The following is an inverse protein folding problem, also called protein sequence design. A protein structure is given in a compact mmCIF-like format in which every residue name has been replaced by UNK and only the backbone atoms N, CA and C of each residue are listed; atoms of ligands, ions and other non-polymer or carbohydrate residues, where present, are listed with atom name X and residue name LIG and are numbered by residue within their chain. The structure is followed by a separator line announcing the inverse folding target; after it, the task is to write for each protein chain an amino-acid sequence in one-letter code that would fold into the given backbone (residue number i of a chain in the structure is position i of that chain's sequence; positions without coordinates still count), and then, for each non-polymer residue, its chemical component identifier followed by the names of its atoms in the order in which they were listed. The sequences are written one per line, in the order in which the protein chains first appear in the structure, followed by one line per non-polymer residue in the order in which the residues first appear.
data_IF_706181935445
#
_entry.id   IF_706181935445
#
_cell.length_a   1.000
_cell.length_b   1.000
_cell.length_c   1.000
_cell.angle_alpha   90.00
_cell.angle_beta   90.00
_cell.angle_gamma   90.00
#
_symmetry.space_group_name_H-M   'P 1'
#
loop_
_entity.id
_entity.type
_entity.pdbx_description
1 polymer ?
#
# COMPACT_ATOMS: atom_id res chain seq x y z
N UNK A 1 -15.45 1.20 5.47
CA UNK A 1 -16.49 0.39 6.09
C UNK A 1 -16.89 1.10 7.73
N UNK A 2 -15.71 0.99 8.44
CA UNK A 2 -16.09 1.91 9.65
C UNK A 2 -16.26 3.22 9.36
N UNK A 3 -16.01 4.07 8.36
CA UNK A 3 -16.02 5.24 8.25
C UNK A 3 -18.06 5.71 8.09
N UNK A 4 -18.24 4.58 7.08
CA UNK A 4 -19.46 5.00 5.71
C UNK A 4 -20.47 4.14 6.71
N UNK A 5 -20.29 2.79 7.49
CA UNK A 5 -21.70 2.00 8.01
C UNK A 5 -20.87 2.05 9.73
N UNK A 6 -20.20 2.41 10.17
CA UNK A 6 -19.58 2.34 11.43
C UNK A 6 -19.75 3.36 12.31
N UNK A 7 -19.73 3.32 13.40
CA UNK A 7 -19.20 5.06 14.66
C UNK A 7 -18.40 5.91 13.68
N UNK A 8 -17.41 5.53 12.62
CA UNK A 8 -16.15 6.03 12.67
C UNK A 8 -15.33 5.96 13.41
N UNK A 9 -14.34 7.20 13.48
CA UNK A 9 -13.36 7.43 14.53
C UNK A 9 -13.38 8.33 15.41
N UNK A 10 -13.23 8.03 16.40
CA UNK A 10 -13.43 9.52 18.14
C UNK A 10 -12.27 9.74 18.05
N UNK A 11 -12.17 10.94 18.41
CA UNK A 11 -10.98 11.70 18.52
C UNK A 11 -10.07 11.25 19.35
N UNK A 12 -10.31 10.00 20.59
CA UNK A 12 -9.95 8.76 20.82
C UNK A 12 -8.90 7.74 20.23
N UNK A 13 -9.94 7.50 19.33
CA UNK A 13 -9.48 6.50 17.95
C UNK A 13 -8.64 7.37 17.49
N UNK A 14 -8.49 8.30 16.61
CA UNK A 14 -7.06 8.85 16.06
C UNK A 14 -6.11 9.13 16.85
N UNK A 15 -6.29 9.62 18.11
CA UNK A 15 -5.09 9.24 18.40
C UNK A 15 -4.31 8.08 18.75
N UNK A 16 -4.61 7.30 19.33
CA UNK A 16 -4.20 5.68 18.48
C UNK A 16 -3.57 5.85 17.46
N UNK A 17 -3.87 6.75 16.73
CA UNK A 17 -2.62 6.12 15.34
C UNK A 17 -1.78 7.15 15.20
N UNK A 18 -1.66 8.10 15.55
CA UNK A 18 -0.71 9.01 15.76
C UNK A 18 1.01 8.12 16.10
N UNK A 19 0.98 7.34 16.94
CA UNK A 19 2.70 6.39 16.77
C UNK A 19 2.57 5.82 15.50
N UNK A 20 1.66 5.24 15.25
CA UNK A 20 1.40 4.65 13.71
C UNK A 20 2.24 5.36 12.19
N UNK A 21 1.08 6.64 12.30
CA UNK A 21 1.68 7.42 11.17
C UNK A 21 3.18 7.23 11.23
N UNK A 22 3.85 8.00 12.75
CA UNK A 22 4.93 8.09 12.56
C UNK A 22 5.86 7.62 12.59
N UNK A 23 5.89 6.19 12.79
CA UNK A 23 6.15 5.01 12.22
C UNK A 23 6.41 4.58 10.50
N UNK A 24 5.18 5.40 10.22
CA UNK A 24 5.62 4.89 9.05
C UNK A 24 5.99 5.72 8.02
N UNK A 25 6.12 7.41 8.74
CA UNK A 25 6.85 8.11 8.01
C UNK A 25 8.49 8.25 8.69
N UNK A 26 8.88 7.25 9.56
CA UNK A 26 10.53 7.06 10.13
C UNK A 26 10.79 5.80 8.77
N UNK A 27 9.71 4.62 8.64
CA UNK A 27 9.45 3.60 7.46
C UNK A 27 10.33 3.98 6.40
N UNK A 28 9.51 4.90 5.68
CA UNK A 28 9.55 5.74 4.58
C UNK A 28 10.66 6.41 4.30
N UNK A 29 11.02 7.12 5.34
CA UNK A 29 12.85 7.94 5.13
C UNK A 29 13.64 6.79 5.17
N UNK A 30 13.57 5.80 6.06
CA UNK A 30 15.00 5.30 6.49
C UNK A 30 15.03 3.66 4.81
N UNK A 31 13.37 3.49 4.78
CA UNK A 31 13.82 2.89 3.12
C UNK A 31 14.50 3.61 2.17
N UNK A 32 14.07 4.80 1.74
CA UNK A 32 14.63 5.34 0.82
C UNK A 32 16.60 5.60 1.02
N UNK A 33 16.83 5.91 2.33
CA UNK A 33 17.75 6.39 2.75
C UNK A 33 18.76 4.68 2.44
N UNK A 34 18.06 3.94 3.06
CA UNK A 34 18.94 2.37 2.15
C UNK A 34 19.01 2.68 0.87
N UNK A 35 17.61 2.71 0.39
CA UNK A 35 17.68 2.23 -1.07
C UNK A 35 18.54 3.35 -2.46
N UNK A 36 19.12 4.37 -1.49
CA UNK A 36 20.04 5.04 -2.18
C UNK A 36 21.30 4.64 -2.05
N UNK A 37 21.89 3.73 -1.28
CA UNK A 37 23.42 3.04 -0.57
C UNK A 37 23.09 1.36 -2.15
N UNK A 38 22.13 1.29 -2.38
CA UNK A 38 21.34 0.25 -3.22
C UNK A 38 22.17 0.89 -4.53
N UNK A 39 20.91 1.61 -4.93
CA UNK A 39 20.69 2.49 -6.18
C UNK A 39 22.09 3.15 -6.64
N UNK A 40 22.89 4.01 -5.61
CA UNK A 40 24.12 4.58 -5.80
C UNK A 40 24.21 5.76 -5.95
N UNK A 41 23.23 6.38 -5.53
CA UNK A 41 21.91 7.51 -5.28
C UNK A 41 22.95 8.74 -4.69
N UNK A 42 23.75 9.91 -5.36
CA UNK A 42 24.59 10.52 -4.33
C UNK A 42 23.57 11.53 -3.82
N UNK A 43 23.74 12.16 -2.52
CA UNK A 43 23.07 13.41 -2.46
C UNK A 43 23.13 14.62 -3.29
N UNK A 44 21.78 14.93 -2.96
CA UNK A 44 22.18 16.77 -3.76
C UNK A 44 22.77 17.32 -3.71
N UNK A 45 22.65 18.01 -2.18
CA UNK A 45 23.82 18.55 -1.62
C UNK A 45 24.97 17.61 -0.35
N UNK A 46 26.45 17.81 -0.92
CA UNK A 46 27.48 17.06 -0.82
C UNK A 46 28.45 17.66 0.18
N UNK A 47 27.53 18.71 1.01
CA UNK A 47 27.76 18.88 2.87
C UNK A 47 27.77 17.55 3.51
N UNK A 48 28.91 17.86 4.63
CA UNK A 48 28.55 16.42 5.57
C UNK A 48 26.86 16.21 6.51
N UNK A 49 26.28 17.65 6.56
CA UNK A 49 25.31 17.98 7.11
C UNK A 49 24.08 17.18 6.71
N UNK A 50 23.55 17.05 4.91
CA UNK A 50 22.97 15.83 5.05
C UNK A 50 23.23 14.47 5.22
N UNK A 51 24.48 13.83 5.72
CA UNK A 51 25.26 12.71 5.78
C UNK A 51 24.37 12.79 7.13
N UNK A 52 25.22 13.75 7.77
CA UNK A 52 24.79 13.51 9.22
C UNK A 52 23.42 13.42 9.81
N UNK A 53 22.09 14.16 9.05
CA UNK A 53 20.67 14.27 8.93
C UNK A 53 20.31 12.49 8.81
N UNK A 54 20.87 11.75 7.96
CA UNK A 54 20.64 10.27 7.33
C UNK A 54 20.84 9.52 8.34
N UNK A 55 21.90 9.80 8.85
CA UNK A 55 22.52 8.86 10.35
C UNK A 55 21.87 9.16 11.57
N UNK A 56 21.24 10.42 11.92
CA UNK A 56 20.31 10.56 12.86
C UNK A 56 18.85 9.92 12.26
N UNK A 57 18.29 9.65 11.27
CA UNK A 57 16.99 9.72 11.17
C UNK A 57 17.22 7.86 11.14
N UNK A 58 18.27 7.18 10.62
CA UNK A 58 18.47 5.81 10.85
C UNK A 58 19.03 5.37 12.06
N UNK A 59 19.54 5.87 13.21
CA UNK A 59 19.62 5.46 14.79
C UNK A 59 18.29 5.51 14.81
N UNK A 60 16.96 5.61 15.01
CA UNK A 60 16.07 5.83 15.54
C UNK A 60 15.36 4.10 14.82
N UNK A 61 14.87 3.27 15.91
CA UNK A 61 14.23 1.92 15.33
C UNK A 61 12.40 2.43 15.12
N UNK A 62 12.13 2.76 13.53
CA UNK A 62 10.78 3.07 13.71
C UNK A 62 9.77 2.78 14.06
N UNK A 63 9.90 1.10 14.80
CA UNK A 63 8.83 0.24 15.37
C UNK A 63 8.73 0.53 16.86
N UNK A 64 9.91 0.84 17.56
CA UNK A 64 9.44 1.59 18.56
C UNK A 64 9.22 3.33 18.96
N UNK A 65 9.12 3.99 18.57
CA UNK A 65 9.03 5.49 18.01
C UNK A 65 7.61 5.76 18.50
N UNK A 66 8.11 6.81 19.46
CA UNK A 66 6.38 7.49 19.89
C UNK A 66 6.44 9.12 19.71
N UNK A 67 7.44 9.60 19.63
CA UNK A 67 7.43 11.34 19.52
C UNK A 67 8.24 11.70 18.11
N UNK A 68 7.16 12.78 17.05
CA UNK A 68 8.06 12.95 16.09
C UNK A 68 8.79 14.77 16.54
N UNK A 69 9.53 15.29 17.23
CA UNK A 69 10.41 16.29 17.65
C UNK A 69 11.79 16.57 17.08
N UNK A 70 12.22 17.45 17.09
CA UNK A 70 13.88 18.02 16.92
C UNK A 70 14.55 17.31 17.88
N UNK A 71 15.80 16.61 17.43
CA UNK A 71 16.41 16.94 15.42
C UNK A 71 15.75 16.13 14.77
N UNK A 72 14.76 15.07 14.79
CA UNK A 72 14.21 13.71 13.79
C UNK A 72 13.69 14.51 12.63
N UNK A 73 12.43 15.73 13.06
CA UNK A 73 11.10 15.85 12.02
C UNK A 73 12.30 16.89 11.21
N UNK A 74 13.16 17.83 11.53
CA UNK A 74 14.18 18.65 10.70
C UNK A 74 15.10 17.83 10.15
N UNK A 75 15.47 16.25 10.71
CA UNK A 75 16.15 15.70 9.44
C UNK A 75 15.51 15.24 8.62
N UNK A 76 14.64 14.35 8.69
CA UNK A 76 13.75 13.98 7.65
C UNK A 76 12.96 15.16 6.54
N UNK A 77 13.00 16.26 7.24
CA UNK A 77 12.23 18.09 6.17
C UNK A 77 13.58 18.11 4.95
N UNK A 78 15.02 18.02 5.83
CA UNK A 78 15.87 18.46 5.10
C UNK A 78 16.07 17.13 3.73
N UNK A 79 16.28 16.26 4.37
CA UNK A 79 16.18 14.90 3.27
C UNK A 79 15.19 14.93 2.13
N UNK A 80 13.73 15.49 2.65
CA UNK A 80 12.73 14.95 1.79
C UNK A 80 13.04 15.80 0.96
N UNK A 81 13.55 17.28 1.30
CA UNK A 81 13.97 18.31 0.27
C UNK A 81 15.07 17.88 -0.39
N UNK A 82 16.49 16.99 -0.21
CA UNK A 82 17.64 16.85 -1.09
C UNK A 82 16.99 16.00 -2.22
N UNK A 83 17.80 16.34 -3.54
CA UNK A 83 17.46 16.26 -4.97
C UNK A 83 17.82 14.78 -5.22
N UNK A 84 18.76 14.02 -4.50
CA UNK A 84 19.20 12.75 -4.32
C UNK A 84 18.30 11.61 -4.25
N UNK A 85 17.49 12.43 -2.68
CA UNK A 85 16.46 11.32 -1.83
C UNK A 85 15.21 12.17 -3.17
N UNK A 86 15.04 13.03 -3.75
CA UNK A 86 13.61 12.98 -4.62
C UNK A 86 13.83 11.96 -5.87
N UNK A 87 15.25 11.96 -6.20
CA UNK A 87 15.73 10.74 -7.77
C UNK A 87 15.69 9.77 -6.96
N UNK A 88 16.05 9.12 -5.78
CA UNK A 88 15.31 7.92 -5.04
C UNK A 88 13.79 7.70 -4.93
N UNK A 89 13.11 8.60 -4.87
CA UNK A 89 11.91 8.68 -4.93
C UNK A 89 11.19 8.25 -6.23
N UNK A 90 11.84 8.72 -7.18
CA UNK A 90 11.23 8.60 -8.29
C UNK A 90 10.90 7.28 -8.80
N UNK A 91 12.65 6.26 -8.34
CA UNK A 91 12.58 4.79 -8.76
C UNK A 91 12.37 4.04 -7.67
N UNK A 92 11.46 4.40 -6.74
CA UNK A 92 10.80 3.85 -5.75
C UNK A 92 9.96 2.37 -6.59
N UNK A 93 10.03 2.08 -7.31
CA UNK A 93 9.57 0.23 -7.88
C UNK A 93 10.84 -0.23 -7.98
N UNK A 94 11.94 0.37 -7.59
CA UNK A 94 13.03 -0.44 -7.16
C UNK A 94 13.22 -1.38 -6.23
N UNK A 95 12.87 -0.54 -5.39
CA UNK A 95 12.96 -0.86 -3.47
C UNK A 95 11.36 -1.01 -2.92
N UNK A 96 11.33 -1.40 -2.01
CA UNK A 96 9.97 -1.57 -1.11
C UNK A 96 9.97 0.09 -0.19
N UNK A 97 8.78 0.62 -0.75
CA UNK A 97 8.44 1.98 -0.48
C UNK A 97 6.72 1.88 -0.35
N UNK A 98 6.30 2.90 0.78
CA UNK A 98 4.89 3.00 0.91
C UNK A 98 4.36 3.71 0.38
N UNK A 99 3.09 3.47 -0.05
CA UNK A 99 2.54 4.19 -1.44
C UNK A 99 2.05 5.75 -0.48
N UNK A 100 1.89 6.10 0.92
CA UNK A 100 1.51 7.21 1.37
C UNK A 100 2.35 8.15 1.85
N UNK A 101 3.94 7.61 1.47
CA UNK A 101 5.06 8.28 1.73
C UNK A 101 5.00 9.60 1.05
N UNK A 102 4.91 9.71 0.16
CA UNK A 102 4.52 11.42 -0.30
C UNK A 102 3.82 12.11 0.18
N UNK A 103 2.65 11.73 0.67
CA UNK A 103 1.53 12.17 1.35
C UNK A 103 2.03 12.85 2.53
N UNK A 104 2.68 11.83 3.57
CA UNK A 104 2.93 12.03 4.92
C UNK A 104 4.29 13.19 4.76
N UNK A 105 5.38 12.66 3.80
CA UNK A 105 6.76 13.71 3.79
C UNK A 105 6.27 15.15 3.33
N UNK A 106 5.09 14.79 2.41
CA UNK A 106 5.00 16.25 1.89
C UNK A 106 4.21 17.54 2.81
N UNK A 107 4.00 17.38 3.95
CA UNK A 107 2.91 17.88 5.21
C UNK A 107 3.54 17.48 6.27
N UNK A 108 4.48 17.23 6.31
CA UNK A 108 5.64 17.10 8.01
C UNK A 108 5.21 18.32 8.70
N UNK A 109 4.66 19.80 8.25
CA UNK A 109 4.62 20.58 9.67
C UNK A 109 2.93 20.20 10.23
N UNK A 110 1.85 20.10 9.66
CA UNK A 110 0.78 19.30 9.79
C UNK A 110 1.28 18.20 10.93
N UNK A 111 1.75 17.29 10.93
CA UNK A 111 2.21 16.30 11.72
C UNK A 111 2.71 16.34 12.86
N UNK A 112 3.67 17.34 12.81
CA UNK A 112 4.30 17.72 14.03
C UNK A 112 3.94 18.80 14.70
N UNK A 113 2.95 19.51 14.93
CA UNK A 113 2.11 20.43 15.53
C UNK A 113 1.77 20.03 16.84
N UNK A 114 2.25 20.51 18.12
CA UNK A 114 1.76 20.05 19.49
C UNK A 114 0.51 19.55 19.38
N UNK A 115 -0.76 19.70 18.69
CA UNK A 115 -2.00 19.68 18.81
C UNK A 115 -2.13 18.34 17.88
N UNK A 116 -1.28 17.77 17.09
CA UNK A 116 -1.51 17.29 15.56
C UNK A 116 -2.84 15.72 16.04
N UNK A 117 -3.63 15.73 15.21
CA UNK A 117 -4.92 14.80 15.34
C UNK A 117 -4.81 14.26 13.88
N UNK A 118 -5.04 13.11 13.98
CA UNK A 118 -4.70 12.29 12.55
C UNK A 118 -5.66 12.48 11.87
N UNK A 119 -6.00 12.95 11.01
CA UNK A 119 -7.23 13.10 9.63
C UNK A 119 -7.98 11.60 9.12
N UNK A 120 -8.95 11.37 8.84
CA UNK A 120 -9.62 9.93 8.69
C UNK A 120 -8.62 9.58 7.65
N UNK A 121 -8.06 10.36 6.77
CA UNK A 121 -7.27 10.78 5.39
C UNK A 121 -5.99 10.09 5.95
N UNK A 122 -5.57 10.52 7.22
CA UNK A 122 -3.94 9.84 7.64
C UNK A 122 -4.45 8.48 8.12
N UNK A 123 -5.07 8.32 8.67
CA UNK A 123 -5.95 6.86 8.92
C UNK A 123 -6.19 5.63 7.73
N UNK A 124 -6.52 6.46 6.63
CA UNK A 124 -6.71 5.41 5.67
C UNK A 124 -5.43 5.07 5.19
N UNK A 125 -4.78 5.87 4.92
CA UNK A 125 -3.36 5.86 4.36
C UNK A 125 -2.20 5.14 5.26
N UNK A 126 -2.48 5.47 6.25
CA UNK A 126 -1.71 4.60 7.71
C UNK A 126 -1.49 2.86 7.46
N UNK A 127 -0.18 2.52 6.73
CA UNK A 127 -0.14 0.88 6.27
C UNK A 127 -0.18 0.46 7.89
N UNK A 128 -1.00 -0.47 8.83
CA UNK A 128 -0.13 -1.41 9.80
C UNK A 128 -0.53 -3.15 8.64
N UNK A 129 0.39 -4.47 8.73
CA UNK A 129 0.39 -5.10 8.11
C UNK A 129 -0.56 -6.03 9.10
N UNK A 130 -2.12 -6.56 8.15
CA UNK A 130 -2.93 -7.11 9.07
C UNK A 130 -2.41 -8.29 9.16
N UNK A 131 -2.59 -8.90 10.65
CA UNK A 131 -2.09 -10.34 10.89
C UNK A 131 -3.56 -10.95 11.87
N UNK A 132 -3.24 -12.15 10.81
CA UNK A 132 -4.45 -13.03 11.33
C UNK A 132 -5.97 -12.67 10.65
N UNK A 133 -6.92 -13.43 11.03
CA UNK A 133 -8.38 -12.91 10.70
C UNK A 133 -9.12 -12.08 11.41
N UNK A 134 -9.50 -10.70 10.74
CA UNK A 134 -10.10 -10.13 11.65
C UNK A 134 -11.67 -9.75 11.45
N UNK A 135 -12.58 -9.95 12.25
CA UNK A 135 -13.86 -10.08 12.14
C UNK A 135 -14.42 -8.67 12.39
N UNK A 136 -15.58 -7.84 11.34
CA UNK A 136 -16.07 -6.66 11.88
C UNK A 136 -17.65 -7.12 11.16
N UNK A 137 -18.45 -7.00 12.25
CA UNK A 137 -20.22 -7.22 11.95
C UNK A 137 -20.12 -5.60 11.73
N UNK A 138 -21.63 -5.48 10.82
CA UNK A 138 -22.24 -4.23 10.10
C UNK A 138 -23.62 -4.34 10.08
N UNK A 139 -24.23 -3.59 10.42
CA UNK A 139 -25.49 -3.74 9.95
C UNK A 139 -25.69 -2.58 8.45
N UNK A 140 -26.56 -2.99 7.56
CA UNK A 140 -26.92 -2.60 6.16
C UNK A 140 -28.47 -2.79 5.98
N UNK A 141 -28.81 -1.75 5.68
CA UNK A 141 -30.46 -2.01 5.64
C UNK A 141 -31.21 -3.13 6.26
N UNK A 142 -30.96 -3.28 7.54
CA UNK A 142 -31.78 -4.50 8.10
C UNK A 142 -30.71 -6.11 8.42
N UNK A 143 -29.66 -5.82 7.66
CA UNK A 143 -28.87 -6.97 7.29
C UNK A 143 -27.42 -7.34 7.52
N UNK A 144 -27.56 -8.07 9.11
CA UNK A 144 -25.94 -8.10 9.10
C UNK A 144 -24.85 -8.61 8.23
N UNK A 145 -23.79 -7.74 8.03
CA UNK A 145 -22.83 -8.14 6.99
C UNK A 145 -22.05 -8.81 8.29
N UNK A 146 -21.27 -9.47 8.04
CA UNK A 146 -19.76 -9.93 8.58
C UNK A 146 -18.57 -9.96 7.62
N UNK A 147 -18.20 -8.66 7.92
CA UNK A 147 -17.10 -8.83 6.59
C UNK A 147 -15.77 -9.50 7.47
N UNK A 148 -15.05 -9.84 6.79
CA UNK A 148 -13.50 -10.86 7.43
C UNK A 148 -12.51 -9.98 6.59
N UNK A 149 -11.58 -9.42 7.37
CA UNK A 149 -10.29 -9.12 6.76
C UNK A 149 -9.60 -9.89 7.37
N UNK A 150 -8.55 -10.28 6.15
CA UNK A 150 -7.47 -11.32 6.07
C UNK A 150 -5.96 -10.74 5.73
N UNK A 151 -5.29 -11.28 6.42
CA UNK A 151 -3.23 -10.74 5.63
C UNK A 151 -3.08 -11.65 4.64
N UNK A 152 -2.57 -10.59 3.25
CA UNK A 152 -2.48 -10.51 2.04
C UNK A 152 -1.28 -11.68 1.90
N UNK A 153 -0.07 -11.54 3.18
CA UNK A 153 1.24 -11.90 2.82
C UNK A 153 1.53 -13.53 2.89
N UNK A 154 2.19 -13.82 2.25
CA UNK A 154 2.16 -15.70 2.27
C UNK A 154 2.03 -16.36 3.36
N UNK A 155 2.43 -15.60 4.55
CA UNK A 155 3.02 -16.24 5.76
C UNK A 155 1.71 -16.55 6.25
N UNK A 156 0.56 -15.21 5.67
CA UNK A 156 -0.79 -15.23 6.47
C UNK A 156 -1.47 -16.32 5.57
N UNK A 157 -1.22 -16.54 4.10
CA UNK A 157 -2.73 -17.11 3.80
C UNK A 157 -2.90 -18.55 4.44
N UNK A 158 -1.90 -19.14 5.47
CA UNK A 158 -2.42 -20.77 6.00
C UNK A 158 -3.58 -20.49 6.74
N UNK A 159 -3.76 -19.29 7.50
CA UNK A 159 -5.00 -18.90 8.29
C UNK A 159 -5.97 -18.61 7.38
N UNK A 160 -6.06 -18.36 6.33
CA UNK A 160 -7.35 -18.52 5.87
C UNK A 160 -8.32 -19.49 6.07
N UNK A 161 -7.94 -20.38 5.87
CA UNK A 161 -8.96 -21.77 6.19
C UNK A 161 -10.30 -21.55 7.50
N UNK A 162 -9.32 -20.70 8.08
CA UNK A 162 -10.27 -20.68 9.16
C UNK A 162 -11.56 -20.09 8.97
N UNK A 163 -11.59 -19.03 7.73
CA UNK A 163 -12.68 -18.06 7.29
C UNK A 163 -13.71 -18.65 6.18
N UNK A 164 -13.60 -19.95 5.53
CA UNK A 164 -13.53 -20.06 4.54
C UNK A 164 -15.36 -21.21 4.47
N UNK A 165 -15.75 -21.29 5.89
CA UNK A 165 -17.34 -22.17 5.89
C UNK A 165 -17.83 -20.80 5.91
N UNK A 166 -19.23 -21.18 4.96
CA UNK A 166 -20.37 -20.32 4.94
C UNK A 166 -20.11 -18.80 4.27
N UNK A 167 -19.08 -18.67 3.46
CA UNK A 167 -19.03 -17.78 3.10
C UNK A 167 -19.77 -17.20 1.57
N UNK A 168 -20.65 -15.98 1.59
CA UNK A 168 -21.24 -15.45 0.92
C UNK A 168 -20.97 -15.20 -0.27
N UNK A 169 -19.84 -14.36 -0.21
CA UNK A 169 -18.84 -13.65 -1.22
C UNK A 169 -17.73 -13.05 -0.91
N UNK A 170 -17.45 -12.97 -1.80
CA UNK A 170 -15.53 -12.90 -2.12
C UNK A 170 -15.32 -11.58 -2.44
N UNK A 171 -14.35 -10.78 -1.82
CA UNK A 171 -13.95 -9.19 -2.39
C UNK A 171 -12.79 -9.61 -2.56
N UNK A 172 -11.88 -9.51 -3.90
CA UNK A 172 -10.76 -9.79 -4.04
C UNK A 172 -10.17 -8.60 -4.11
N UNK A 173 -9.38 -8.07 -3.80
CA UNK A 173 -8.33 -6.68 -4.51
C UNK A 173 -7.34 -6.88 -5.10
N UNK A 174 -7.27 -6.31 -5.93
CA UNK A 174 -5.81 -6.24 -6.77
C UNK A 174 -5.50 -4.45 -7.22
N UNK A 175 -4.41 -4.34 -6.50
CA UNK A 175 -3.42 -2.96 -6.49
C UNK A 175 -3.55 -3.05 -8.31
N UNK A 176 -3.89 -1.89 -8.69
CA UNK A 176 -3.48 -1.76 -10.26
C UNK A 176 -2.20 -1.07 -10.13
N UNK A 177 -1.45 -0.17 -9.43
CA UNK A 177 0.04 0.29 -9.66
C UNK A 177 1.13 -0.70 -9.15
N UNK A 178 0.81 -2.01 -9.01
CA UNK A 178 1.54 -2.87 -8.75
C UNK A 178 2.40 -3.27 -9.74
N UNK A 179 2.14 -3.65 -10.88
CA UNK A 179 2.20 -4.22 -11.92
C UNK A 179 3.76 -4.19 -12.40
N UNK A 180 4.49 -3.05 -11.86
CA UNK A 180 5.89 -2.72 -11.99
C UNK A 180 6.77 -3.08 -11.10
N UNK A 181 6.46 -3.69 -10.02
CA UNK A 181 6.96 -3.71 -8.75
C UNK A 181 7.29 -5.38 -8.18
N UNK A 182 7.77 -5.83 -7.62
CA UNK A 182 8.19 -7.08 -6.83
C UNK A 182 7.70 -7.11 -5.77
N UNK A 183 7.68 -8.69 -4.97
CA UNK A 183 6.85 -8.86 -4.00
C UNK A 183 7.96 -8.37 -2.69
N UNK A 184 7.44 -8.33 -1.79
CA UNK A 184 8.08 -8.35 -0.55
C UNK A 184 8.29 -9.49 0.20
N UNK A 185 8.37 -10.63 -0.10
CA UNK A 185 8.75 -12.06 0.30
C UNK A 185 9.46 -12.52 -0.81
N UNK A 186 9.59 -12.03 -1.95
CA UNK A 186 10.56 -12.95 -2.84
C UNK A 186 10.84 -11.94 -3.92
N UNK A 187 12.23 -11.71 -4.60
CA UNK A 187 13.02 -10.54 -5.04
C UNK A 187 12.93 -11.05 -6.38
N UNK A 188 12.35 -11.98 -6.76
CA UNK A 188 11.67 -12.17 -8.50
C UNK A 188 10.78 -12.70 -8.67
N UNK A 189 9.30 -12.13 -7.93
CA UNK A 189 8.41 -12.59 -8.34
C UNK A 189 7.35 -11.08 -8.30
N UNK A 190 6.77 -11.02 -9.44
CA UNK A 190 5.99 -9.22 -9.83
C UNK A 190 4.54 -9.96 -8.87
N UNK A 191 4.45 -8.64 -8.28
CA UNK A 191 3.08 -8.73 -7.59
C UNK A 191 1.65 -8.77 -8.20
N UNK A 192 1.51 -8.26 -9.60
CA UNK A 192 0.51 -8.40 -10.18
C UNK A 192 0.50 -10.01 -10.27
N UNK A 193 1.57 -10.74 -11.08
CA UNK A 193 1.35 -11.72 -11.07
C UNK A 193 1.03 -12.93 -10.24
N UNK A 194 1.67 -12.70 -8.85
CA UNK A 194 0.96 -13.04 -7.82
C UNK A 194 -0.25 -12.90 -7.19
N UNK A 195 -1.09 -11.78 -7.91
CA UNK A 195 -2.45 -11.48 -7.57
C UNK A 195 -3.24 -12.43 -8.74
N UNK A 196 -2.68 -12.38 -9.62
CA UNK A 196 -3.45 -13.69 -10.86
C UNK A 196 -3.31 -15.05 -10.27
N UNK A 197 -2.32 -15.62 -9.93
CA UNK A 197 -2.31 -16.78 -9.32
C UNK A 197 -2.73 -16.88 -8.03
N UNK A 198 -2.46 -16.35 -7.49
CA UNK A 198 -3.87 -16.32 -5.98
C UNK A 198 -5.36 -15.82 -6.19
N UNK A 199 -5.57 -15.36 -7.17
CA UNK A 199 -7.38 -14.91 -7.75
C UNK A 199 -7.61 -16.28 -8.20
N UNK A 200 -6.60 -17.05 -9.48
CA UNK A 200 -7.23 -18.45 -9.43
C UNK A 200 -7.55 -19.19 -9.07
N UNK A 201 -6.11 -19.33 -8.26
CA UNK A 201 -6.87 -20.32 -6.69
C UNK A 201 -7.83 -20.00 -6.34
N UNK A 202 -7.92 -18.99 -5.76
CA UNK A 202 -9.53 -18.74 -4.74
C UNK A 202 -10.78 -19.07 -5.80
N UNK A 203 -10.47 -18.49 -7.05
CA UNK A 203 -11.81 -18.66 -7.68
C UNK A 203 -12.15 -20.51 -8.16
N UNK A 204 -10.97 -21.11 -8.10
CA UNK A 204 -11.29 -22.68 -8.42
C UNK A 204 -11.32 -23.54 -6.93
N UNK A 205 -11.13 -22.76 -5.77
CA UNK A 205 -11.59 -23.69 -4.87
C UNK A 205 -12.94 -24.48 -4.37
N UNK A 206 -13.04 -25.58 -4.26
CA UNK A 206 -14.33 -25.91 -4.17
C UNK A 206 -15.47 -25.50 -3.33
N UNK A 207 -14.32 -24.70 -2.29
CA UNK A 207 -15.74 -23.69 -1.38
C UNK A 207 -16.08 -23.13 -1.40
N UNK A 208 -16.30 -22.06 -2.65
CA UNK A 208 -16.16 -21.18 -2.81
C UNK A 208 -17.35 -21.39 -4.43
N UNK A 209 -17.75 -22.26 -4.65
CA UNK A 209 -17.96 -22.41 -5.80
C UNK A 209 -19.45 -22.00 -5.80
N UNK A 210 -20.12 -21.29 -4.99
CA UNK A 210 -21.33 -21.10 -4.54
C UNK A 210 -21.50 -19.73 -4.17
N UNK A 211 -19.97 -19.65 -3.69
CA UNK A 211 -20.31 -17.76 -3.45
C UNK A 211 -20.02 -16.88 -4.41
N UNK A 212 -20.29 -15.71 -4.52
CA UNK A 212 -20.26 -14.84 -5.09
C UNK A 212 -19.08 -13.80 -5.01
N UNK A 213 -18.30 -13.74 -6.52
CA UNK A 213 -16.91 -13.01 -6.24
C UNK A 213 -16.49 -11.88 -6.75
N UNK A 214 -16.25 -10.81 -6.42
CA UNK A 214 -16.31 -9.31 -6.75
C UNK A 214 -14.67 -8.92 -6.45
N UNK A 215 -14.63 -8.57 -7.64
CA UNK A 215 -12.95 -8.38 -7.97
C UNK A 215 -12.84 -6.61 -8.52
N UNK A 216 -12.33 -6.23 -7.15
CA UNK A 216 -11.86 -5.03 -6.79
C UNK A 216 -10.17 -4.29 -7.38
N UNK A 217 -10.16 -3.62 -9.00
CA UNK A 217 -9.09 -3.33 -9.15
C UNK A 217 -8.79 -1.74 -8.19
N UNK A 218 -8.21 -1.75 -7.51
CA UNK A 218 -7.80 -0.28 -6.33
C UNK A 218 -6.52 -0.10 -6.83
N UNK A 219 -6.62 1.33 -6.43
CA UNK A 219 -5.07 2.27 -6.76
C UNK A 219 -5.42 2.79 -8.36
N UNK A 220 -6.38 3.11 -8.63
CA UNK A 220 -6.66 3.30 -10.00
C UNK A 220 -5.88 4.94 -10.23
N UNK A 221 -5.95 5.49 -9.16
CA UNK A 221 -4.83 7.06 -9.14
C UNK A 221 -3.50 6.73 -9.21
N UNK A 222 -3.17 5.72 -8.21
CA UNK A 222 -1.43 5.60 -8.59
C UNK A 222 -1.33 5.10 -9.78
N UNK A 223 -1.97 4.08 -10.45
CA UNK A 223 -2.21 4.23 -12.05
C UNK A 223 -1.54 4.91 -12.92
N UNK A 224 -2.91 5.93 -12.90
CA UNK A 224 -2.88 6.91 -13.29
C UNK A 224 -1.35 7.99 -13.61
N UNK A 225 -1.04 7.79 -12.14
CA UNK A 225 0.04 8.73 -11.95
C UNK A 225 1.51 7.92 -13.06
N UNK A 226 1.31 6.47 -12.39
CA UNK A 226 2.89 5.95 -12.89
C UNK A 226 2.59 5.25 -14.41
N UNK A 227 1.81 5.34 -14.86
CA UNK A 227 1.50 4.73 -16.27
C UNK A 227 2.62 5.60 -17.54
N UNK A 228 2.28 6.91 -17.14
CA UNK A 228 2.90 8.21 -18.02
C UNK A 228 4.48 8.08 -17.73
N UNK A 229 5.25 6.94 -17.46
CA UNK A 229 6.71 6.94 -16.81
C UNK A 229 7.31 5.67 -16.64
N UNK A 230 6.55 4.69 -16.53
CA UNK A 230 6.94 3.25 -16.18
C UNK A 230 5.61 2.45 -17.63
N UNK A 231 6.03 1.72 -18.39
CA UNK A 231 5.42 1.68 -19.68
C UNK A 231 4.76 -0.66 -18.95
N UNK A 232 3.77 -0.27 -19.70
CA UNK A 232 3.23 -1.80 -19.31
C UNK A 232 3.91 -3.45 -19.98
N UNK A 233 4.41 -2.74 -21.07
CA UNK A 233 4.85 -3.34 -22.16
C UNK A 233 6.14 -3.95 -21.58
N UNK A 234 6.51 -3.63 -20.70
CA UNK A 234 8.07 -4.05 -20.03
C UNK A 234 7.73 -5.14 -18.87
N UNK A 235 6.46 -5.24 -18.63
CA UNK A 235 6.59 -6.23 -17.13
C UNK A 235 5.48 -7.19 -18.16
N UNK A 236 4.78 -7.09 -18.75
CA UNK A 236 3.37 -7.57 -19.77
C UNK A 236 3.62 -7.80 -20.95
N UNK A 237 4.59 -8.24 -21.81
CA UNK A 237 5.09 -8.19 -23.38
C UNK A 237 3.41 -8.15 -24.33
N UNK A 238 2.31 -9.21 -23.88
CA UNK A 238 1.33 -9.19 -24.42
C UNK A 238 0.72 -8.05 -24.14
N UNK A 239 0.54 -7.82 -23.73
CA UNK A 239 -0.22 -6.12 -24.07
C UNK A 239 0.10 -5.26 -25.34
N UNK A 240 -0.68 -5.40 -26.26
CA UNK A 240 -0.53 -4.82 -27.03
C UNK A 240 -1.53 -3.42 -27.27
N UNK A 241 -1.84 -2.72 -26.37
CA UNK A 241 -2.70 -1.41 -26.85
C UNK A 241 -1.58 -0.59 -26.13
N UNK A 242 -2.21 0.86 -26.92
CA UNK A 242 -1.29 2.10 -26.65
C UNK A 242 -1.35 2.26 -25.13
N UNK A 243 0.53 2.90 -24.64
CA UNK A 243 0.58 3.38 -23.10
C UNK A 243 -0.32 4.06 -22.80
N UNK A 244 -1.14 5.14 -23.31
CA UNK A 244 -1.84 5.94 -22.89
C UNK A 244 -3.50 5.95 -22.43
N UNK A 245 -3.87 4.78 -23.10
CA UNK A 245 -4.79 4.52 -23.30
C UNK A 245 -5.59 4.11 -21.69
N UNK A 246 -6.39 5.00 -20.53
CA UNK A 246 -6.73 4.34 -19.18
C UNK A 246 -7.94 3.72 -19.71
N UNK A 247 -8.67 3.45 -20.59
CA UNK A 247 -9.81 2.10 -20.61
C UNK A 247 -9.22 1.50 -21.07
N UNK A 248 -8.48 0.95 -21.93
CA UNK A 248 -7.83 -0.61 -22.92
C UNK A 248 -7.01 -1.00 -22.03
N UNK A 249 -6.12 -0.08 -20.54
CA UNK A 249 -5.58 -0.51 -19.78
C UNK A 249 -6.49 -1.21 -18.21
N UNK A 250 -7.43 -0.61 -17.73
CA UNK A 250 -8.47 -1.26 -17.32
C UNK A 250 -9.11 -2.72 -17.83
N UNK A 251 -9.17 -2.01 -18.83
CA UNK A 251 -10.05 -3.55 -20.05
C UNK A 251 -9.17 -4.00 -19.66
N UNK A 252 -7.88 -4.36 -19.78
CA UNK A 252 -6.55 -5.24 -20.15
C UNK A 252 -6.78 -6.26 -19.27
N UNK A 253 -6.40 -5.87 -17.98
CA UNK A 253 -6.23 -6.42 -17.07
C UNK A 253 -7.70 -6.73 -16.04
N UNK A 254 -8.89 -6.19 -16.38
CA UNK A 254 -10.31 -6.71 -16.13
C UNK A 254 -10.40 -7.91 -17.38
N UNK A 255 -10.34 -8.33 -18.64
CA UNK A 255 -9.82 -9.12 -19.09
C UNK A 255 -9.00 -10.40 -18.83
N UNK A 256 -7.84 -9.97 -18.32
CA UNK A 256 -6.67 -10.71 -17.80
C UNK A 256 -7.24 -11.81 -16.50
N UNK A 257 -7.75 -11.13 -15.94
CA UNK A 257 -8.59 -11.51 -14.45
C UNK A 257 -9.89 -12.46 -14.93
N UNK A 258 -10.81 -11.71 -15.99
CA UNK A 258 -11.89 -12.39 -16.23
C UNK A 258 -11.91 -13.55 -17.26
N UNK A 259 -10.97 -13.61 -18.18
CA UNK A 259 -10.89 -14.59 -18.67
C UNK A 259 -10.76 -16.27 -17.82
N UNK A 260 -10.73 -16.29 -16.66
CA UNK A 260 -10.83 -16.94 -15.76
C UNK A 260 -12.04 -17.51 -15.51
N UNK A 261 -13.37 -16.99 -15.34
CA UNK A 261 -14.51 -17.48 -15.16
C UNK A 261 -15.66 -16.48 -15.96
N UNK A 262 -16.54 -16.85 -16.00
CA UNK A 262 -18.01 -15.91 -17.20
C UNK A 262 -18.29 -15.10 -15.80
N UNK A 263 -17.66 -13.65 -15.58
CA UNK A 263 -18.37 -13.16 -14.68
C UNK A 263 -19.73 -12.18 -14.75
N UNK A 264 -20.90 -12.02 -14.33
CA UNK A 264 -22.13 -10.94 -14.96
C UNK A 264 -21.23 -9.61 -13.70
N UNK A 265 -21.26 -8.52 -14.83
CA UNK A 265 -21.26 -7.26 -14.35
C UNK A 265 -22.38 -6.83 -13.62
N UNK A 266 -21.74 -5.76 -12.42
CA UNK A 266 -23.29 -4.83 -12.00
C UNK A 266 -22.79 -3.91 -12.29
#
# INVERSE_FOLDING_TARGET
MRIIHGAGYSDEDKRGFIKLVYQNIFMAMQSMIKAMDLLKIQYGDPSSKVSHRSSVSVCIDYETVTTFESPYVEAIKDLWADSGIQECYDRRREYQLTDSAKYYLSDLERIRAPDYLPTEQDILRARAPTTGIIEYPFDLDSIIFRMVDVGGQRSERRKWIHCFENVTSIIFLVALSEYDQILFESENENRMEESKALFKTIITYPWFQHSSVILFLNKKDLLEEKIMYSHLVDYFPEYEGENHFRIILFHHFLCYFLMMKHFAFW
#
